data_IF_039556926103
#
_entry.id   IF_039556926103
#
_cell.length_a   1.000
_cell.length_b   1.000
_cell.length_c   1.000
_cell.angle_alpha   90.00
_cell.angle_beta   90.00
_cell.angle_gamma   90.00
#
_symmetry.space_group_name_H-M   'P 1'
#
loop_
_entity.id
_entity.type
_entity.pdbx_description
1 polymer ?
#
# COMPACT_ATOMS: atom_id res chain seq x y z
N UNK A 1 -4.93 14.85 22.68
CA UNK A 1 -6.19 14.06 22.05
C UNK A 1 -6.11 13.00 22.89
N UNK A 2 -7.56 12.31 23.06
CA UNK A 2 -7.88 11.13 23.70
C UNK A 2 -7.50 10.39 23.19
N UNK A 3 -7.78 9.29 23.24
CA UNK A 3 -7.59 7.68 22.51
C UNK A 3 -8.93 7.46 21.35
N UNK A 4 -10.15 8.05 21.93
CA UNK A 4 -11.61 8.11 20.71
C UNK A 4 -11.18 9.03 20.10
N UNK A 5 -10.69 10.69 20.05
CA UNK A 5 -10.60 11.32 18.91
C UNK A 5 -9.47 10.63 17.74
N UNK A 6 -8.47 10.06 18.30
CA UNK A 6 -7.67 9.71 18.08
C UNK A 6 -8.32 8.67 17.08
N UNK A 7 -9.10 7.70 17.54
CA UNK A 7 -9.59 6.76 16.47
C UNK A 7 -10.28 7.31 15.44
N UNK A 8 -11.85 8.63 15.89
CA UNK A 8 -12.15 9.13 14.82
C UNK A 8 -11.32 9.50 14.09
N UNK A 9 -10.65 10.21 14.11
CA UNK A 9 -9.19 11.13 12.69
C UNK A 9 -8.55 9.74 11.95
N UNK A 10 -7.99 8.40 12.46
CA UNK A 10 -7.81 7.23 12.08
C UNK A 10 -8.85 6.70 10.85
N UNK A 11 -9.83 6.79 10.97
CA UNK A 11 -11.07 5.98 10.57
C UNK A 11 -10.88 7.07 9.15
N UNK A 12 -10.70 7.77 9.23
CA UNK A 12 -10.82 9.10 7.65
C UNK A 12 -8.87 9.25 7.29
N UNK A 13 -8.47 9.43 7.38
CA UNK A 13 -6.85 9.58 7.37
C UNK A 13 -6.31 8.06 7.12
N UNK A 14 -6.57 7.07 7.67
CA UNK A 14 -6.10 5.91 7.04
C UNK A 14 -6.24 5.05 5.97
N UNK A 15 -7.56 5.09 5.70
CA UNK A 15 -8.24 4.35 4.48
C UNK A 15 -8.11 5.35 3.50
N UNK A 16 -7.72 6.57 3.53
CA UNK A 16 -7.73 7.69 2.42
C UNK A 16 -6.03 7.66 2.08
N UNK A 17 -5.33 7.48 2.81
CA UNK A 17 -3.74 7.35 2.42
C UNK A 17 -3.71 6.08 1.85
N UNK A 18 -4.19 4.55 2.09
CA UNK A 18 -4.25 3.28 1.93
C UNK A 18 -4.39 3.61 -0.04
N UNK A 19 -6.07 3.90 -0.35
CA UNK A 19 -6.75 4.12 -1.25
C UNK A 19 -5.70 4.89 -2.39
N UNK A 20 -5.32 6.05 -1.54
CA UNK A 20 -4.36 7.26 -2.69
C UNK A 20 -3.17 6.04 -2.99
N UNK A 21 -2.95 5.63 -2.07
CA UNK A 21 -1.24 4.34 -2.39
C UNK A 21 -1.73 3.74 -3.19
N UNK A 22 -2.70 2.30 -3.45
CA UNK A 22 -3.18 1.51 -4.23
C UNK A 22 -3.23 2.42 -5.98
N UNK A 23 -4.08 3.46 -5.49
CA UNK A 23 -4.17 4.15 -7.34
C UNK A 23 -2.69 4.08 -7.81
N UNK A 24 -1.69 4.84 -6.73
CA UNK A 24 -0.47 4.81 -6.94
C UNK A 24 0.08 4.02 -8.12
N UNK A 25 -0.27 2.59 -7.30
CA UNK A 25 0.64 1.45 -7.06
C UNK A 25 -0.26 0.94 -8.74
N UNK A 26 -1.25 1.28 -8.88
CA UNK A 26 -2.07 0.70 -10.23
C UNK A 26 -1.07 1.63 -11.48
N UNK A 27 -0.79 2.85 -11.60
CA UNK A 27 -0.39 3.92 -12.10
C UNK A 27 0.84 3.68 -12.67
N UNK A 28 1.70 3.15 -11.04
CA UNK A 28 2.96 3.25 -11.80
C UNK A 28 3.15 1.47 -12.30
N UNK A 29 2.86 0.65 -12.25
CA UNK A 29 2.30 -0.70 -12.76
C UNK A 29 1.91 -0.41 -14.46
N UNK A 30 1.14 0.20 -14.22
CA UNK A 30 0.39 0.96 -15.44
C UNK A 30 1.73 1.24 -16.54
N UNK A 31 1.97 2.35 -16.20
CA UNK A 31 3.31 2.71 -16.69
C UNK A 31 4.40 1.55 -17.16
N UNK A 32 4.53 1.07 -16.77
CA UNK A 32 5.70 -0.36 -16.42
C UNK A 32 5.05 -0.90 -17.69
N UNK A 33 4.09 -1.49 -17.52
CA UNK A 33 3.45 -2.28 -18.28
C UNK A 33 3.56 -2.00 -19.92
N UNK A 34 3.19 -0.79 -20.17
CA UNK A 34 2.72 -0.27 -21.93
C UNK A 34 4.19 0.04 -22.07
N UNK A 35 4.06 -0.63 -23.16
CA UNK A 35 5.18 -0.94 -24.02
C UNK A 35 5.49 0.30 -24.94
N UNK A 36 4.61 1.17 -25.34
CA UNK A 36 4.83 2.56 -25.60
C UNK A 36 4.74 4.15 -24.87
N UNK A 37 4.84 3.93 -23.12
CA UNK A 37 5.08 4.52 -22.42
C UNK A 37 6.49 4.92 -22.18
N UNK A 38 6.76 6.22 -22.78
CA UNK A 38 8.31 6.67 -22.50
C UNK A 38 8.88 7.47 -21.44
N UNK A 39 7.80 8.16 -20.87
CA UNK A 39 7.82 8.93 -19.77
C UNK A 39 8.55 8.45 -18.89
N UNK A 40 9.89 7.93 -18.64
CA UNK A 40 11.05 8.08 -17.52
C UNK A 40 10.19 8.62 -16.08
N UNK A 41 10.28 9.84 -16.66
CA UNK A 41 10.39 10.63 -15.05
C UNK A 41 8.98 10.50 -14.47
N UNK A 42 7.64 10.46 -15.03
CA UNK A 42 6.39 10.48 -14.90
C UNK A 42 6.60 9.04 -14.05
N UNK A 43 6.37 7.58 -14.69
CA UNK A 43 6.91 6.86 -13.99
C UNK A 43 7.49 6.60 -12.86
N UNK A 44 8.66 7.02 -12.85
CA UNK A 44 9.32 7.61 -11.26
C UNK A 44 8.69 8.38 -10.57
N UNK A 45 7.75 9.08 -10.69
CA UNK A 45 7.27 10.19 -9.93
C UNK A 45 5.88 8.86 -9.61
N UNK A 46 5.38 8.28 -10.36
CA UNK A 46 4.34 7.24 -9.76
C UNK A 46 4.59 6.26 -8.53
N UNK A 47 6.03 5.55 -8.75
CA UNK A 47 6.74 4.47 -8.24
C UNK A 47 7.35 5.22 -6.69
N UNK A 48 7.74 6.61 -7.00
CA UNK A 48 8.06 6.80 -5.53
C UNK A 48 6.42 7.04 -4.85
N UNK A 49 5.52 8.20 -5.21
CA UNK A 49 4.56 8.12 -4.74
C UNK A 49 3.42 7.29 -4.22
N UNK A 50 3.51 5.81 -5.12
CA UNK A 50 3.42 4.53 -4.76
C UNK A 50 3.98 4.19 -2.65
N UNK A 51 5.33 4.53 -3.08
CA UNK A 51 5.99 4.26 -2.12
C UNK A 51 5.75 4.52 -1.05
N UNK A 52 5.92 6.10 -1.00
CA UNK A 52 5.60 7.27 -0.02
C UNK A 52 4.25 6.68 0.55
N UNK A 53 3.00 6.68 -0.11
CA UNK A 53 1.40 6.60 -0.02
C UNK A 53 1.19 5.19 0.97
N UNK A 54 1.96 3.78 0.42
CA UNK A 54 1.94 2.88 1.21
C UNK A 54 2.36 3.06 2.52
N UNK A 55 3.97 3.40 2.60
CA UNK A 55 4.14 3.77 3.67
C UNK A 55 3.52 4.23 5.03
N UNK A 56 2.87 5.65 4.06
CA UNK A 56 2.06 6.46 5.25
C UNK A 56 0.95 5.30 5.53
N UNK A 57 0.17 4.68 4.71
CA UNK A 57 -0.97 3.61 4.96
C UNK A 57 -0.04 3.23 5.67
N UNK A 58 0.76 2.26 5.96
CA UNK A 58 1.33 1.41 7.07
C UNK A 58 1.39 1.65 8.51
N UNK A 59 2.32 3.14 8.44
CA UNK A 59 2.19 3.81 9.57
C UNK A 59 0.82 4.13 10.34
N UNK A 60 0.45 4.38 9.55
CA UNK A 60 -1.00 4.77 10.20
C UNK A 60 -1.73 3.52 10.55
N UNK A 61 -2.04 2.91 9.89
CA UNK A 61 -2.31 1.54 10.26
C UNK A 61 -1.43 0.75 11.65
N UNK A 62 -0.37 1.16 11.81
CA UNK A 62 0.00 0.68 13.37
C UNK A 62 -0.26 1.34 13.82
N UNK A 63 -0.34 2.69 13.92
CA UNK A 63 -0.92 3.88 14.40
C UNK A 63 -2.20 3.59 15.41
N UNK A 64 -2.98 3.40 14.43
CA UNK A 64 -4.71 2.53 14.71
C UNK A 64 -4.45 1.34 15.64
N UNK A 65 -3.67 0.66 15.20
CA UNK A 65 -3.86 -0.87 16.07
C UNK A 65 -3.36 -0.50 17.43
N UNK A 66 -2.58 0.29 17.58
CA UNK A 66 -2.40 0.29 19.00
C UNK A 66 -3.51 1.15 19.65
N UNK A 67 -3.96 1.87 19.51
CA UNK A 67 -4.98 2.36 20.23
C UNK A 67 -6.15 1.56 20.23
N UNK A 68 -6.46 0.60 18.95
CA UNK A 68 -7.56 0.21 18.75
C UNK A 68 -7.23 -1.47 19.68
N UNK A 69 -6.11 -1.95 19.76
CA UNK A 69 -5.74 -3.08 20.65
C UNK A 69 -4.47 -3.23 21.67
N UNK A 70 -3.95 -1.97 21.41
CA UNK A 70 -2.92 -2.07 22.28
C UNK A 70 -1.81 -2.80 21.69
N UNK A 71 -1.16 -2.51 20.72
CA UNK A 71 -0.19 -3.21 20.06
C UNK A 71 -0.51 -2.79 18.11
N UNK A 72 1.03 -2.23 17.78
CA UNK A 72 1.56 -1.61 16.95
C UNK A 72 1.18 -2.43 15.87
N UNK A 73 1.63 -3.85 16.10
CA UNK A 73 1.49 -5.30 15.09
C UNK A 73 0.88 -6.31 16.02
N UNK A 74 0.59 -6.92 14.99
CA UNK A 74 -0.05 -8.40 15.78
C UNK A 74 0.26 -9.43 14.37
N UNK A 75 0.69 -8.88 13.65
CA UNK A 75 0.56 -10.37 12.14
C UNK A 75 -0.24 -10.70 11.97
N UNK A 76 -1.65 -10.41 12.06
CA UNK A 76 -2.98 -10.51 11.20
C UNK A 76 -2.50 -10.55 9.61
N UNK A 77 -3.58 -11.16 8.70
CA UNK A 77 -3.37 -11.03 7.45
C UNK A 77 -4.14 -9.75 6.77
N UNK A 78 -4.05 -8.92 7.09
CA UNK A 78 -4.04 -7.57 7.08
C UNK A 78 -2.90 -6.85 6.97
N UNK A 79 -2.27 -6.76 8.01
CA UNK A 79 -1.03 -6.06 8.21
C UNK A 79 -0.13 -7.10 7.61
N UNK A 80 -0.14 -8.38 7.59
CA UNK A 80 0.91 -9.57 6.65
C UNK A 80 0.70 -8.58 5.31
N UNK A 81 -0.55 -8.69 4.73
CA UNK A 81 -0.52 -8.63 3.23
C UNK A 81 0.10 -6.71 3.27
N UNK A 82 -0.48 -5.52 3.79
CA UNK A 82 0.58 -4.65 3.26
C UNK A 82 1.67 -4.39 3.80
N UNK A 83 2.58 -5.00 4.55
CA UNK A 83 3.84 -5.18 4.95
C UNK A 83 4.64 -5.72 3.49
N UNK A 84 3.87 -7.29 3.32
CA UNK A 84 4.36 -7.10 1.38
C UNK A 84 3.96 -6.85 0.16
N UNK A 85 2.93 -5.48 0.27
CA UNK A 85 2.78 -4.65 -0.67
C UNK A 85 3.44 -3.59 -0.31
N UNK A 86 4.23 -3.36 0.72
CA UNK A 86 5.04 -2.13 0.83
C UNK A 86 6.12 -2.79 0.45
N UNK A 87 7.07 -3.81 0.75
CA UNK A 87 7.55 -4.62 0.63
C UNK A 87 8.28 -4.56 -1.19
N UNK A 88 7.58 -4.97 -1.78
CA UNK A 88 7.10 -4.92 -3.40
C UNK A 88 7.14 -3.47 -4.41
N UNK A 89 6.57 -2.89 -3.56
CA UNK A 89 6.36 -1.80 -4.07
C UNK A 89 7.56 -1.14 -3.88
N UNK A 90 8.55 -1.03 -2.63
CA UNK A 90 9.98 -0.75 -2.85
C UNK A 90 10.56 -1.78 -3.57
N UNK A 91 10.69 -2.91 -3.92
CA UNK A 91 12.05 -3.50 -4.88
C UNK A 91 11.39 -2.79 -5.75
N UNK A 92 10.19 -3.11 -6.48
CA UNK A 92 9.79 -2.48 -7.79
C UNK A 92 10.31 -1.14 -8.35
N UNK A 93 10.46 -0.19 -6.99
CA UNK A 93 10.51 1.04 -7.32
C UNK A 93 12.14 1.33 -7.37
N UNK A 94 12.61 0.86 -6.65
CA UNK A 94 14.46 0.28 -6.28
C UNK A 94 14.87 -0.09 -8.31
N UNK A 95 14.32 -1.68 -8.53
CA UNK A 95 14.56 -1.53 -9.45
C UNK A 95 14.27 -0.70 -10.82
N UNK A 96 13.53 -0.21 -10.51
CA UNK A 96 13.02 0.74 -11.78
C UNK A 96 13.80 1.88 -12.04
N UNK A 97 14.46 2.43 -10.47
CA UNK A 97 15.35 3.34 -10.64
C UNK A 97 16.72 2.93 -11.26
N UNK A 98 17.16 1.32 -11.15
CA UNK A 98 18.36 0.68 -11.34
C UNK A 98 18.23 0.35 -12.75
N UNK A 99 17.52 0.66 -13.53
CA UNK A 99 17.04 0.56 -15.00
C UNK A 99 16.34 -0.80 -15.42
N UNK A 100 16.46 -1.62 -14.53
CA UNK A 100 15.92 -2.83 -14.33
C UNK A 100 14.64 -3.21 -14.66
N UNK A 101 13.66 -2.83 -15.74
CA UNK A 101 12.72 -2.47 -15.74
C UNK A 101 12.05 -3.75 -16.13
N UNK A 102 12.73 -5.15 -16.67
CA UNK A 102 11.98 -6.18 -16.24
C UNK A 102 11.92 -6.77 -14.50
N UNK A 103 12.69 -6.23 -14.31
CA UNK A 103 12.36 -6.95 -12.86
C UNK A 103 11.68 -6.20 -11.70
N UNK A 104 11.30 -4.74 -12.25
CA UNK A 104 10.64 -3.74 -11.34
C UNK A 104 9.11 -4.44 -12.27
N UNK A 105 9.02 -4.96 -13.45
CA UNK A 105 7.71 -5.30 -13.72
C UNK A 105 7.25 -6.19 -13.06
N UNK A 106 7.61 -7.19 -12.58
CA UNK A 106 7.01 -8.45 -11.73
C UNK A 106 6.96 -7.82 -10.74
N UNK A 107 7.66 -7.34 -10.14
CA UNK A 107 6.92 -6.94 -8.16
C UNK A 107 6.10 -5.66 -8.64
N UNK A 108 5.89 -4.93 -9.34
CA UNK A 108 4.77 -4.41 -9.92
C UNK A 108 3.68 -4.96 -9.99
N UNK A 109 3.53 -5.79 -10.53
CA UNK A 109 2.59 -7.12 -10.71
C UNK A 109 2.22 -7.73 -9.54
N UNK A 110 3.26 -8.35 -8.81
CA UNK A 110 2.82 -8.63 -7.26
C UNK A 110 2.44 -7.28 -6.28
N UNK A 111 2.87 -6.32 -6.41
CA UNK A 111 2.32 -5.42 -5.46
C UNK A 111 0.50 -4.82 -5.81
N UNK A 112 0.32 -5.34 -7.42
CA UNK A 112 -1.08 -5.25 -7.47
C UNK A 112 -1.97 -6.52 -7.06
N UNK A 113 -1.16 -7.23 -7.56
CA UNK A 113 -1.94 -9.01 -6.51
C UNK A 113 -2.02 -8.75 -5.09
N UNK A 114 -1.09 -7.99 -4.47
CA UNK A 114 -1.81 -8.04 -3.08
C UNK A 114 -2.46 -6.71 -2.61
N UNK A 115 -2.56 -5.74 -3.30
CA UNK A 115 -3.38 -4.11 -3.16
C UNK A 115 -4.31 -5.08 -3.19
N UNK A 116 -4.95 -5.99 -4.55
CA UNK A 116 -6.73 -6.88 -4.28
C UNK A 116 -6.53 -7.98 -3.14
N UNK A 117 -5.36 -8.41 -2.98
CA UNK A 117 -5.45 -9.34 -1.55
C UNK A 117 -5.99 -8.68 -0.09
N UNK A 118 -5.51 -7.38 -0.58
CA UNK A 118 -5.87 -6.40 1.20
C UNK A 118 -6.67 -6.12 1.43
N UNK A 119 -7.61 -5.64 0.20
CA UNK A 119 -8.68 -5.23 -0.13
C UNK A 119 -9.69 -6.50 0.15
N UNK A 120 -9.26 -7.95 -0.28
CA UNK A 120 -10.07 -8.66 -0.06
C UNK A 120 -10.43 -8.96 1.63
N UNK A 121 -8.60 -9.42 1.87
CA UNK A 121 -8.90 -9.55 3.61
C UNK A 121 -9.76 -8.35 4.18
N UNK A 122 -9.54 -6.81 3.98
CA UNK A 122 -10.48 -5.93 4.47
C UNK A 122 -12.05 -6.20 4.27
N UNK A 123 -12.81 -7.00 3.46
CA UNK A 123 -14.16 -7.04 3.49
C UNK A 123 -14.25 -8.06 4.24
N UNK A 124 -13.43 -9.37 4.10
CA UNK A 124 -13.82 -10.72 4.58
C UNK A 124 -13.55 -10.41 6.52
N UNK A 125 -12.85 -9.30 6.69
CA UNK A 125 -12.27 -9.38 8.14
C UNK A 125 -13.69 -8.62 8.68
N UNK A 126 -13.79 -7.49 7.85
CA UNK A 126 -15.20 -6.62 8.27
C UNK A 126 -16.15 -7.15 8.20
N UNK A 127 -16.57 -8.17 7.45
CA UNK A 127 -17.40 -8.62 7.31
C UNK A 127 -17.90 -9.77 8.45
N UNK A 128 -16.61 -10.38 8.71
CA UNK A 128 -16.86 -10.96 10.06
C UNK A 128 -17.09 -10.24 11.37
N UNK A 129 -16.11 -9.21 11.17
CA UNK A 129 -16.54 -8.43 12.63
C UNK A 129 -17.97 -7.43 13.02
N UNK A 130 -18.89 -7.42 11.38
CA UNK A 130 -20.02 -6.89 11.92
C UNK A 130 -21.24 -8.06 12.51
N UNK A 131 -20.60 -9.08 12.69
CA UNK A 131 -21.58 -10.00 13.24
C UNK A 131 -20.90 -10.05 14.99
#
# INVERSE_FOLDING_TARGET
MSSHELDSVMLYIHPTLAIVGYVFVFLFAAAILIKGFKKKKLTGVFGLAAWLFTFLGLASGMLWAQTAWGSYWSWDPKETSTLLLFLSVSASTIMFFEGKRGVAKWFALAACVLVAATILVSFVTFGLHSF
#
